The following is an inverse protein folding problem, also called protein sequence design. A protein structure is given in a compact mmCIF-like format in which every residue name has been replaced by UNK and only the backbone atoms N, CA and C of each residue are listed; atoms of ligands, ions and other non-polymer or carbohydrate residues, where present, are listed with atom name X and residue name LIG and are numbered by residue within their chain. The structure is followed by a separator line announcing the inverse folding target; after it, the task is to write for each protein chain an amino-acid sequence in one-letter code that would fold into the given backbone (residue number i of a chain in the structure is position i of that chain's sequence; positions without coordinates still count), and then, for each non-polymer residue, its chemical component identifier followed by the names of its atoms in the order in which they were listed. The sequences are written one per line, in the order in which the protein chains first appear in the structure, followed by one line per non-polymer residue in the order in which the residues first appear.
data_IF_198514769301
#
_entry.id   IF_198514769301
#
_cell.length_a   1.000
_cell.length_b   1.000
_cell.length_c   1.000
_cell.angle_alpha   90.00
_cell.angle_beta   90.00
_cell.angle_gamma   90.00
#
_symmetry.space_group_name_H-M   'P 1'
#
loop_
_entity.id
_entity.type
_entity.pdbx_description
1 polymer ?
#
# COMPACT_ATOMS: atom_id res chain seq x y z
N UNK A 1 14.37 5.10 -7.78
CA UNK A 1 13.29 5.19 -8.21
C UNK A 1 12.95 4.34 -9.03
N UNK A 2 12.90 4.68 -10.07
CA UNK A 2 12.64 4.17 -11.35
C UNK A 2 13.03 2.80 -12.19
N UNK A 3 14.14 2.44 -11.33
CA UNK A 3 14.99 1.19 -11.56
C UNK A 3 14.20 0.28 -11.13
N UNK A 4 14.19 0.33 -9.85
CA UNK A 4 13.40 -0.83 -8.93
C UNK A 4 12.06 -1.20 -9.51
N UNK A 5 10.67 -0.05 -10.02
CA UNK A 5 9.70 -0.58 -10.31
C UNK A 5 9.72 -1.22 -11.73
N UNK A 6 10.71 -0.60 -12.55
CA UNK A 6 10.65 -1.40 -13.77
C UNK A 6 11.68 -3.25 -14.04
N UNK A 7 12.53 -2.96 -12.85
CA UNK A 7 13.07 -4.23 -12.87
C UNK A 7 11.82 -5.51 -11.76
N UNK A 8 10.97 -4.81 -11.25
CA UNK A 8 9.97 -5.62 -10.55
C UNK A 8 8.97 -5.63 -11.41
N UNK A 9 8.93 -4.81 -12.59
CA UNK A 9 7.68 -5.20 -13.40
C UNK A 9 8.10 -6.35 -14.70
N UNK A 10 9.35 -6.13 -14.86
CA UNK A 10 10.07 -7.20 -16.03
C UNK A 10 10.38 -8.71 -15.22
N UNK A 11 9.83 -8.39 -13.95
CA UNK A 11 9.74 -9.68 -13.12
C UNK A 11 8.12 -10.51 -13.14
N UNK A 12 7.62 -9.18 -12.84
CA UNK A 12 6.20 -9.26 -13.32
C UNK A 12 5.28 -9.98 -14.58
N UNK A 13 6.33 -9.15 -15.72
CA UNK A 13 5.86 -9.94 -16.76
C UNK A 13 6.86 -11.11 -17.51
N UNK A 14 7.33 -11.86 -16.29
CA UNK A 14 8.00 -13.33 -16.16
C UNK A 14 7.13 -13.95 -15.45
N UNK A 15 6.47 -13.48 -14.36
CA UNK A 15 5.92 -14.23 -13.28
C UNK A 15 4.40 -14.71 -13.85
N UNK A 16 4.68 -16.13 -14.22
CA UNK A 16 2.61 -16.23 -14.92
C UNK A 16 2.11 -16.92 -13.49
N UNK A 17 2.99 -16.85 -12.03
CA UNK A 17 1.54 -17.14 -11.26
C UNK A 17 0.48 -16.52 -10.79
N UNK A 18 -0.93 -16.89 -11.15
CA UNK A 18 -1.84 -15.69 -10.87
C UNK A 18 -1.94 -15.48 -9.32
N UNK A 19 -1.37 -16.33 -8.80
CA UNK A 19 -1.23 -16.36 -7.18
C UNK A 19 -0.37 -15.54 -6.79
N UNK A 20 0.41 -14.85 -6.89
CA UNK A 20 1.77 -13.89 -6.54
C UNK A 20 1.25 -12.75 -7.25
N UNK A 21 0.50 -12.37 -8.11
CA UNK A 21 -0.21 -11.59 -8.55
C UNK A 21 0.01 -9.64 -7.78
N UNK A 22 -0.80 -10.43 -6.58
CA UNK A 22 -1.30 -9.85 -5.55
C UNK A 22 -0.14 -8.62 -4.98
N UNK A 23 1.37 -9.54 -4.64
CA UNK A 23 2.07 -9.30 -3.94
C UNK A 23 2.83 -8.47 -4.90
N UNK A 24 2.86 -8.68 -6.25
CA UNK A 24 3.66 -7.84 -7.10
C UNK A 24 3.02 -6.68 -7.30
N UNK A 25 1.81 -6.09 -7.15
CA UNK A 25 1.22 -5.17 -7.13
C UNK A 25 1.73 -4.63 -5.79
N UNK A 26 1.51 -4.99 -4.69
CA UNK A 26 2.24 -4.18 -3.45
C UNK A 26 2.97 -3.87 -3.61
N UNK A 27 4.40 -4.78 -4.21
CA UNK A 27 5.63 -4.28 -4.33
C UNK A 27 5.70 -2.96 -4.93
N UNK A 28 5.67 -2.93 -6.42
CA UNK A 28 5.41 -1.78 -7.03
C UNK A 28 4.74 -1.10 -6.40
N UNK A 29 3.58 -1.10 -5.81
CA UNK A 29 2.91 -0.01 -5.04
C UNK A 29 4.07 1.03 -3.62
N UNK A 30 4.67 -0.18 -3.18
CA UNK A 30 5.33 0.39 -2.09
C UNK A 30 6.88 1.41 -3.07
N UNK A 31 7.50 0.46 -3.97
CA UNK A 31 8.26 1.51 -4.18
C UNK A 31 7.90 2.49 -5.00
N UNK A 32 6.59 2.92 -5.48
CA UNK A 32 6.24 3.97 -6.06
C UNK A 32 6.07 5.22 -4.82
N UNK A 33 5.80 4.32 -3.73
CA UNK A 33 5.58 5.29 -2.93
C UNK A 33 6.63 5.95 -1.99
N UNK A 34 8.08 5.39 -1.88
CA UNK A 34 8.72 5.51 -1.31
C UNK A 34 9.29 6.39 -2.53
N UNK A 35 9.10 6.08 -3.75
CA UNK A 35 9.79 7.22 -4.76
C UNK A 35 9.03 8.22 -4.99
N UNK A 36 8.00 8.73 -4.18
CA UNK A 36 7.19 9.83 -3.75
C UNK A 36 6.42 10.13 -5.41
N UNK A 37 6.58 8.61 -5.94
CA UNK A 37 5.12 8.96 -7.41
C UNK A 37 3.52 7.80 -6.69
N UNK A 38 3.15 9.28 -5.87
CA UNK A 38 1.87 9.04 -5.17
C UNK A 38 0.59 8.31 -6.21
N UNK A 39 0.32 8.71 -7.58
CA UNK A 39 -0.32 8.31 -7.97
C UNK A 39 -0.14 6.47 -8.40
N UNK A 40 0.91 6.72 -8.90
CA UNK A 40 1.44 4.94 -9.10
C UNK A 40 0.98 4.27 -8.18
N UNK A 41 1.73 4.68 -6.61
CA UNK A 41 1.21 3.96 -5.95
C UNK A 41 0.07 3.46 -5.24
N UNK A 42 -0.99 4.81 -5.48
CA UNK A 42 -2.41 4.90 -5.72
C UNK A 42 -2.56 3.42 -6.03
N UNK A 43 -2.39 3.81 -7.46
CA UNK A 43 -2.78 2.63 -8.27
C UNK A 43 -2.58 1.21 -8.78
N UNK A 44 -0.99 0.59 -7.62
CA UNK A 44 -0.95 -0.28 -7.94
C UNK A 44 -1.05 -0.76 -6.47
N UNK A 45 -1.19 -0.15 -5.13
CA UNK A 45 -1.87 -0.57 -3.85
C UNK A 45 -3.29 -1.01 -4.13
N UNK A 46 -3.72 -0.19 -5.00
CA UNK A 46 -5.44 -0.64 -4.90
C UNK A 46 -5.80 -2.12 -6.34
N UNK A 47 -4.55 -2.43 -6.78
CA UNK A 47 -4.73 -4.03 -7.41
C UNK A 47 -4.03 -4.99 -6.49
N UNK A 48 -3.50 -4.73 -5.15
CA UNK A 48 -2.71 -5.77 -4.12
C UNK A 48 -4.10 -6.35 -3.18
N UNK A 49 -3.69 -7.01 -2.24
CA UNK A 49 -4.79 -7.37 -1.12
C UNK A 49 -5.01 -6.29 -0.19
N UNK A 50 -6.23 -5.96 -0.70
CA UNK A 50 -7.18 -4.99 0.00
C UNK A 50 -7.49 -5.47 1.37
N UNK A 51 -7.70 -6.95 1.77
CA UNK A 51 -8.12 -7.73 3.20
C UNK A 51 -6.24 -7.00 4.37
N UNK A 52 -5.21 -7.19 3.55
CA UNK A 52 -4.11 -6.88 4.06
C UNK A 52 -4.32 -4.98 4.88
N UNK A 53 -4.09 -4.91 5.94
CA UNK A 53 -4.20 -4.23 6.71
C UNK A 53 -2.98 -3.19 6.31
N UNK A 54 -2.12 -3.99 6.11
CA UNK A 54 -0.28 -3.11 5.80
C UNK A 54 -0.64 -2.49 4.27
N UNK A 55 -1.35 -3.01 3.42
CA UNK A 55 -1.59 -2.47 1.98
C UNK A 55 -3.31 -1.39 1.81
N UNK A 56 -3.65 -1.31 3.43
CA UNK A 56 -4.08 -0.38 3.37
C UNK A 56 -3.96 0.47 4.02
N UNK A 57 -3.21 0.70 5.14
CA UNK A 57 -2.32 1.79 5.43
C UNK A 57 -0.95 2.36 4.78
N UNK A 58 -0.52 1.55 3.78
CA UNK A 58 -0.26 2.16 2.50
C UNK A 58 -0.82 3.22 1.72
N UNK A 59 -1.85 2.28 1.60
CA UNK A 59 -2.84 3.19 1.02
C UNK A 59 -3.21 4.76 1.30
N UNK A 60 -3.40 4.69 2.74
CA UNK A 60 -3.69 5.72 3.27
C UNK A 60 -2.64 6.89 3.35
N UNK A 61 -1.13 6.53 3.16
CA UNK A 61 -0.33 7.08 3.64
C UNK A 61 0.23 7.64 2.17
N UNK A 62 -0.35 7.38 0.90
CA UNK A 62 -0.35 7.62 -0.56
C UNK A 62 -1.12 8.95 -0.69
N UNK A 63 -2.61 8.45 0.01
CA UNK A 63 -3.20 9.34 -0.27
C UNK A 63 -3.16 10.85 1.01
N UNK A 64 -2.13 10.31 2.03
CA UNK A 64 -1.75 11.87 2.83
C UNK A 64 -1.20 12.63 2.10
N UNK A 65 0.03 11.88 1.72
CA UNK A 65 1.20 12.66 0.87
C UNK A 65 0.71 13.35 -0.47
N UNK A 66 -0.35 12.60 -0.86
CA UNK A 66 -1.76 13.25 -2.21
C UNK A 66 -1.85 14.25 -2.00
N UNK A 67 -2.04 14.77 -0.49
CA UNK A 67 -3.02 15.65 0.06
C UNK A 67 -4.71 15.26 -0.29
N UNK A 68 -5.09 14.17 -0.52
CA UNK A 68 -6.14 13.72 -0.14
C UNK A 68 -6.89 12.71 1.28
N UNK A 69 -6.66 14.02 2.15
CA UNK A 69 -7.23 13.64 3.09
C UNK A 69 -8.06 13.23 3.68
N UNK A 70 -9.40 12.67 2.98
CA UNK A 70 -10.54 12.37 3.11
C UNK A 70 -10.38 10.77 2.61
N UNK A 71 -9.89 10.62 1.78
CA UNK A 71 -9.35 9.26 1.18
C UNK A 71 -8.65 8.53 2.48
N UNK A 72 -7.39 9.49 2.44
CA UNK A 72 -6.42 9.11 3.76
C UNK A 72 -6.88 8.16 5.16
N UNK A 73 -7.80 9.29 5.20
CA UNK A 73 -8.57 8.62 6.71
C UNK A 73 -9.77 7.89 6.74
N UNK A 74 -9.98 7.52 5.21
CA UNK A 74 -11.09 6.29 4.86
C UNK A 74 -10.28 5.19 4.88
N UNK A 75 -9.11 5.01 4.36
CA UNK A 75 -8.25 3.76 4.28
C UNK A 75 -7.34 3.55 5.53
N UNK A 76 -7.15 4.45 6.34
CA UNK A 76 -6.34 4.29 7.87
C UNK A 76 -7.49 3.51 8.84
N UNK A 77 -9.01 4.38 8.69
CA UNK A 77 -9.87 3.59 9.29
C UNK A 77 -10.14 1.82 8.85
N UNK A 78 -10.40 1.72 7.77
CA UNK A 78 -10.07 0.50 7.27
C UNK A 78 -8.89 -0.81 7.91
N UNK A 79 -7.72 0.10 7.93
CA UNK A 79 -6.50 -0.81 8.31
C UNK A 79 -6.55 -1.22 9.74
N UNK A 80 -7.51 -0.10 10.64
CA UNK A 80 -7.82 -0.22 11.87
C UNK A 80 -8.63 -1.29 12.29
N UNK A 81 -9.98 -1.39 11.43
CA UNK A 81 -10.65 -2.44 11.61
C UNK A 81 -9.96 -3.91 11.23
N UNK A 82 -8.31 -3.91 10.95
CA UNK A 82 -8.27 -5.42 11.07
C UNK A 82 -8.37 -6.12 12.27
N UNK A 83 -8.73 -7.54 12.90
CA UNK A 83 -8.39 -8.12 13.71
C UNK A 83 -7.46 -8.94 13.87
N UNK A 84 -6.50 -9.25 12.62
CA UNK A 84 -5.54 -10.13 13.07
C UNK A 84 -4.09 -9.75 13.39
N UNK A 85 -3.79 -10.86 14.58
CA UNK A 85 -2.60 -10.66 15.33
C UNK A 85 -1.27 -11.17 14.38
N UNK A 86 -1.36 -10.17 13.84
CA UNK A 86 0.44 -10.11 13.07
C UNK A 86 1.11 -8.93 13.25
N UNK A 87 2.32 -8.85 13.05
CA UNK A 87 3.11 -7.83 12.67
C UNK A 87 2.68 -6.53 12.11
N UNK A 88 2.45 -7.04 11.10
CA UNK A 88 1.80 -6.18 9.76
C UNK A 88 0.34 -5.30 10.27
N UNK A 89 -0.58 -6.15 10.91
CA UNK A 89 -1.73 -5.37 11.27
C UNK A 89 -1.01 -4.73 12.77
N UNK A 90 -0.08 -4.51 13.32
CA UNK A 90 0.44 -3.90 14.38
C UNK A 90 0.84 -2.76 14.10
N UNK A 91 1.58 -2.66 12.93
CA UNK A 91 2.43 -1.64 12.18
C UNK A 91 1.04 -0.63 11.84
N UNK A 92 0.28 -1.33 11.52
CA UNK A 92 -0.94 -0.53 10.60
C UNK A 92 -1.50 -0.07 11.06
N UNK A 93 -2.00 -0.53 12.62
CA UNK A 93 -2.59 0.12 13.48
C UNK A 93 -1.69 1.35 14.12
N UNK A 94 -1.09 0.88 14.45
CA UNK A 94 0.36 2.52 14.76
C UNK A 94 0.42 3.98 14.06
N UNK A 95 0.57 3.40 13.05
CA UNK A 95 0.64 4.32 11.68
C UNK A 95 -0.76 4.56 11.51
N UNK A 96 -1.98 3.92 11.10
CA UNK A 96 -3.25 4.54 11.27
C UNK A 96 -3.72 5.74 12.25
N UNK A 97 -3.64 5.09 13.76
CA UNK A 97 -3.73 5.65 14.71
C UNK A 97 -3.21 7.46 15.07
N UNK A 98 -1.97 7.33 14.59
CA UNK A 98 -0.76 8.70 14.28
C UNK A 98 -1.41 9.25 13.63
N UNK A 99 -1.95 9.00 12.22
CA UNK A 99 -2.43 10.11 11.36
C UNK A 99 -3.50 10.45 11.91
N UNK A 100 -4.63 9.94 11.64
CA UNK A 100 -6.06 10.19 12.98
C UNK A 100 -6.42 11.15 13.95
N UNK A 101 -5.09 10.91 14.99
CA UNK A 101 -5.28 11.47 15.94
C UNK A 101 -4.38 13.31 15.68
N UNK A 102 -3.97 13.33 14.62
CA UNK A 102 -3.28 14.68 14.18
C UNK A 102 -4.49 15.70 14.20
#
# INVERSE_FOLDING_TARGET
ARTHAAAMKALLDKGENPNEQPQYHYLAGYVSLEGGDHDTAIAELSKGNLNDSFVLALLGRAHEKKGDAAKASEYYTKALAATSHTINTAFAHQSARKYLQK
#
